data_IF_481325545242
#
_entry.id   IF_481325545242
#
_cell.length_a   1.000
_cell.length_b   1.000
_cell.length_c   1.000
_cell.angle_alpha   90.00
_cell.angle_beta   90.00
_cell.angle_gamma   90.00
#
_symmetry.space_group_name_H-M   'P 1'
#
loop_
_entity.id
_entity.type
_entity.pdbx_description
1 polymer ?
#
# COMPACT_ATOMS: atom_id res chain seq x y z
N UNK A 1 53.20 6.60 24.86
CA UNK A 1 52.41 7.41 23.89
C UNK A 1 51.73 5.95 22.64
N UNK A 2 52.43 5.23 22.66
CA UNK A 2 51.85 4.14 22.05
C UNK A 2 50.53 3.59 22.39
N UNK A 3 49.82 3.24 23.12
CA UNK A 3 48.69 2.79 23.63
C UNK A 3 47.29 3.79 23.04
N UNK A 4 47.89 5.21 22.80
CA UNK A 4 47.00 6.15 22.69
C UNK A 4 47.25 6.15 21.05
N UNK A 5 47.82 6.05 20.04
CA UNK A 5 48.20 5.94 18.55
C UNK A 5 47.69 4.71 18.22
N UNK A 6 47.29 3.87 19.06
CA UNK A 6 46.50 2.36 18.36
C UNK A 6 44.88 2.40 19.38
N UNK A 7 44.94 3.08 20.12
CA UNK A 7 43.27 3.42 20.43
C UNK A 7 42.56 4.88 19.53
N UNK A 8 43.48 5.32 18.96
CA UNK A 8 42.62 6.58 17.77
C UNK A 8 42.50 5.47 16.64
N UNK A 9 44.03 4.83 15.98
CA UNK A 9 43.10 3.80 14.79
C UNK A 9 42.23 3.13 14.80
N UNK A 10 41.95 2.20 16.20
CA UNK A 10 40.46 1.35 17.01
C UNK A 10 39.76 2.38 16.32
N UNK A 11 39.40 3.79 16.84
CA UNK A 11 38.26 4.24 16.66
C UNK A 11 37.88 4.90 15.45
N UNK A 12 38.99 5.18 14.42
CA UNK A 12 38.89 5.73 12.98
C UNK A 12 38.79 4.26 12.23
N UNK A 13 38.85 3.10 12.16
CA UNK A 13 38.49 2.02 12.09
C UNK A 13 37.27 1.57 12.38
N UNK A 14 36.43 2.02 13.24
CA UNK A 14 34.83 1.13 13.52
C UNK A 14 34.68 2.62 12.99
N UNK A 15 34.75 4.23 13.25
CA UNK A 15 33.82 4.79 12.28
C UNK A 15 33.88 4.20 10.84
N UNK A 16 35.18 4.48 10.07
CA UNK A 16 34.86 3.84 8.69
C UNK A 16 34.03 2.85 8.77
N UNK A 17 33.99 1.71 9.74
CA UNK A 17 33.46 0.42 9.13
C UNK A 17 31.77 0.94 9.41
N UNK A 18 31.56 1.73 10.48
CA UNK A 18 30.15 2.18 10.55
C UNK A 18 29.42 3.37 9.19
N UNK A 19 30.39 3.64 8.85
CA UNK A 19 29.89 4.56 7.10
C UNK A 19 29.91 3.71 5.94
N UNK A 20 30.38 2.19 5.94
CA UNK A 20 30.63 1.19 5.02
C UNK A 20 29.18 0.39 4.93
N UNK A 21 28.83 0.09 6.24
CA UNK A 21 27.31 -0.59 6.99
C UNK A 21 26.40 0.27 6.67
N UNK A 22 26.19 1.89 6.83
CA UNK A 22 25.18 2.61 6.81
C UNK A 22 25.12 2.61 4.88
N UNK A 23 26.52 2.94 3.68
CA UNK A 23 26.08 2.96 2.64
C UNK A 23 25.64 1.77 1.88
N UNK A 24 26.18 0.11 2.40
CA UNK A 24 25.68 -0.68 2.36
C UNK A 24 23.99 -0.55 2.19
N UNK A 25 23.66 -0.66 3.39
CA UNK A 25 22.23 -0.69 4.09
C UNK A 25 21.33 0.69 2.97
N UNK A 26 22.02 1.74 2.61
CA UNK A 26 21.52 2.86 1.53
C UNK A 26 21.02 2.14 0.38
N UNK A 27 21.88 1.15 -0.30
CA UNK A 27 22.26 0.75 -1.51
C UNK A 27 21.25 -0.71 -1.69
N UNK A 28 21.25 -1.11 -0.55
CA UNK A 28 19.95 -1.81 -0.15
C UNK A 28 18.59 -1.61 -0.52
N UNK A 29 18.15 -0.38 0.74
CA UNK A 29 17.25 0.31 0.43
C UNK A 29 16.75 0.96 -1.10
N UNK A 30 17.55 0.91 -1.47
CA UNK A 30 17.81 1.63 -3.17
C UNK A 30 17.28 0.43 -4.12
N UNK A 31 17.97 -0.94 -3.77
CA UNK A 31 17.39 -2.07 -4.58
C UNK A 31 16.17 -2.02 -4.43
N UNK A 32 15.27 -2.04 -2.90
CA UNK A 32 14.22 -2.44 -3.13
C UNK A 32 12.85 -0.68 -3.22
N UNK A 33 13.86 0.03 -3.38
CA UNK A 33 12.79 1.54 -4.12
C UNK A 33 12.84 1.02 -5.98
N UNK A 34 13.82 0.51 -6.76
CA UNK A 34 13.33 0.39 -7.74
C UNK A 34 12.17 0.03 -8.30
N UNK A 35 11.55 0.78 -9.32
CA UNK A 35 9.99 0.25 -9.97
C UNK A 35 10.34 -0.75 -10.68
N UNK A 36 11.95 -1.04 -11.16
CA UNK A 36 11.86 -2.84 -11.70
C UNK A 36 11.51 -3.94 -10.76
N UNK A 37 12.55 -3.57 -9.90
CA UNK A 37 12.58 -5.01 -8.67
C UNK A 37 10.61 -4.60 -7.90
N UNK A 38 10.67 -3.89 -7.67
CA UNK A 38 9.03 -3.56 -7.17
C UNK A 38 7.97 -4.25 -8.11
N UNK A 39 8.33 -4.61 -9.66
CA UNK A 39 7.82 -5.61 -10.31
C UNK A 39 7.91 -6.73 -9.83
N UNK A 40 8.95 -7.33 -9.52
CA UNK A 40 9.30 -8.97 -9.73
C UNK A 40 8.81 -9.36 -8.10
N UNK A 41 8.53 -8.19 -7.23
CA UNK A 41 7.42 -8.96 -6.10
C UNK A 41 6.25 -8.66 -5.83
N UNK A 42 5.82 -7.91 -6.96
CA UNK A 42 3.91 -7.81 -6.93
C UNK A 42 3.59 -8.78 -7.65
N UNK A 43 2.77 -9.68 -7.28
CA UNK A 43 2.25 -10.93 -8.27
C UNK A 43 1.43 -10.26 -9.57
N UNK A 44 1.48 -10.93 -10.69
CA UNK A 44 0.57 -10.55 -11.76
C UNK A 44 -0.39 -10.02 -11.49
N UNK A 45 -1.54 -10.28 -10.99
CA UNK A 45 -2.74 -9.90 -10.85
C UNK A 45 -2.62 -8.68 -9.74
N UNK A 46 -1.55 -8.42 -8.77
CA UNK A 46 -1.66 -7.55 -7.84
C UNK A 46 -1.11 -6.20 -8.89
N UNK A 47 -0.52 -6.13 -9.92
CA UNK A 47 0.21 -5.61 -10.82
C UNK A 47 -1.09 -5.09 -12.14
N UNK A 48 -1.86 -6.03 -12.28
CA UNK A 48 -2.92 -5.58 -13.18
C UNK A 48 -4.20 -4.94 -12.14
N UNK A 49 -4.71 -5.52 -11.20
CA UNK A 49 -5.56 -4.09 -10.24
C UNK A 49 -4.61 -2.86 -10.03
N UNK A 50 -3.52 -2.82 -10.20
CA UNK A 50 -2.88 -1.36 -9.91
C UNK A 50 -3.08 -0.85 -11.18
N UNK A 51 -2.86 -1.25 -12.32
CA UNK A 51 -2.61 -0.64 -13.57
C UNK A 51 -4.14 0.19 -13.97
N UNK A 52 -5.38 -0.74 -13.42
CA UNK A 52 -6.43 -0.91 -14.02
C UNK A 52 -7.05 0.30 -12.59
N UNK A 53 -6.51 0.48 -11.58
CA UNK A 53 -6.67 1.98 -10.66
C UNK A 53 -6.33 3.04 -11.28
N UNK A 54 -5.02 2.80 -11.73
CA UNK A 54 -4.34 3.68 -12.37
C UNK A 54 -5.01 4.54 -13.82
N UNK A 55 -5.16 3.52 -14.63
CA UNK A 55 -6.42 4.03 -15.72
C UNK A 55 -7.47 4.58 -15.30
N UNK A 56 -8.44 4.08 -14.11
CA UNK A 56 -9.55 4.60 -13.35
C UNK A 56 -9.28 6.31 -13.41
N UNK A 57 -8.27 6.34 -11.90
CA UNK A 57 -7.61 7.45 -11.71
C UNK A 57 -7.03 8.56 -12.56
N UNK A 58 -6.55 8.22 -13.69
CA UNK A 58 -6.23 9.03 -14.63
C UNK A 58 -8.04 9.42 -15.55
N UNK A 59 -8.70 8.86 -15.61
CA UNK A 59 -10.08 8.74 -16.30
C UNK A 59 -10.51 9.67 -15.07
N UNK A 60 -11.04 10.04 -14.27
CA UNK A 60 -11.86 10.35 -13.12
C UNK A 60 -10.95 11.77 -12.76
N UNK A 61 -9.88 11.56 -12.54
CA UNK A 61 -9.08 13.00 -12.27
C UNK A 61 -8.95 14.02 -13.56
N UNK A 62 -9.11 13.45 -14.67
CA UNK A 62 -8.33 13.70 -16.41
C UNK A 62 -7.03 14.34 -15.92
N UNK A 63 -6.36 13.55 -15.33
CA UNK A 63 -4.71 14.08 -14.69
C UNK A 63 -3.76 12.45 -14.76
N UNK A 64 -2.98 11.71 -15.94
CA UNK A 64 -1.96 11.10 -15.65
C UNK A 64 -0.91 11.22 -14.66
N UNK A 65 -0.31 12.49 -14.32
CA UNK A 65 0.36 13.05 -13.15
C UNK A 65 -0.70 12.35 -11.97
N UNK A 66 -1.25 12.47 -11.56
CA UNK A 66 -1.95 12.64 -10.27
C UNK A 66 -2.39 11.16 -10.20
N UNK A 67 -2.36 10.23 -10.78
CA UNK A 67 -2.83 9.18 -11.51
C UNK A 67 -1.28 8.20 -11.05
N UNK A 68 -0.11 8.87 -11.35
CA UNK A 68 1.35 8.28 -11.61
C UNK A 68 1.86 8.38 -9.88
N UNK A 69 0.86 9.71 -9.69
CA UNK A 69 1.60 10.33 -8.12
C UNK A 69 0.78 8.90 -6.98
N UNK A 70 -0.86 8.67 -6.94
CA UNK A 70 -1.40 8.15 -6.33
C UNK A 70 -0.31 6.50 -6.41
N UNK A 71 -0.84 5.91 -7.54
CA UNK A 71 0.34 4.47 -7.82
C UNK A 71 1.81 4.45 -7.69
N UNK A 72 1.99 5.72 -7.09
CA UNK A 72 3.77 5.79 -6.58
C UNK A 72 3.45 5.10 -4.77
N UNK A 73 2.45 6.40 -4.41
CA UNK A 73 2.20 6.56 -2.70
C UNK A 73 1.77 4.97 -2.85
N UNK A 74 0.76 4.27 -3.70
CA UNK A 74 0.08 2.73 -2.70
C UNK A 74 1.41 1.80 -3.17
N UNK A 75 2.60 2.32 -3.92
CA UNK A 75 3.52 1.05 -4.14
C UNK A 75 4.75 1.16 -2.86
N UNK A 76 4.75 2.55 -2.55
CA UNK A 76 5.56 3.00 -1.59
C UNK A 76 5.29 2.29 0.00
N UNK A 77 3.54 2.95 -0.06
CA UNK A 77 3.18 2.18 1.10
C UNK A 77 3.01 0.76 1.28
N UNK A 78 2.27 -0.39 0.49
CA UNK A 78 2.34 -1.39 0.22
C UNK A 78 4.05 -2.31 0.25
N UNK A 79 4.90 -1.71 -0.37
CA UNK A 79 6.32 -1.88 0.24
C UNK A 79 6.95 -1.75 1.81
N UNK A 80 6.43 -0.37 2.03
CA UNK A 80 6.96 -0.63 4.00
C UNK A 80 6.17 -1.04 4.63
N UNK A 81 4.66 -1.72 4.67
CA UNK A 81 3.60 -2.61 4.93
C UNK A 81 4.66 -3.99 4.72
N UNK A 82 5.51 -4.49 4.09
CA UNK A 82 5.50 -5.29 3.73
C UNK A 82 6.80 -5.75 4.65
N UNK A 83 7.54 -5.08 4.55
CA UNK A 83 9.05 -4.87 5.46
C UNK A 83 8.80 -4.62 6.84
N UNK A 84 7.69 -4.27 7.23
CA UNK A 84 7.25 -4.05 8.95
C UNK A 84 6.95 -5.71 9.18
N UNK A 85 6.42 -5.95 8.25
CA UNK A 85 5.34 -7.69 8.28
C UNK A 85 6.85 -8.24 8.47
N UNK A 86 7.42 -8.73 7.32
CA UNK A 86 8.87 -9.64 7.46
C UNK A 86 9.98 -9.40 8.16
N UNK A 87 10.11 -8.30 8.59
CA UNK A 87 10.71 -7.92 9.98
C UNK A 87 10.32 -7.89 11.60
N UNK A 88 8.47 -8.61 11.68
CA UNK A 88 8.08 -9.19 12.74
C UNK A 88 7.79 -7.71 13.72
N UNK A 89 7.93 -6.56 12.86
CA UNK A 89 7.75 -5.16 13.63
C UNK A 89 6.47 -5.08 13.99
N UNK A 90 5.35 -5.51 13.19
CA UNK A 90 4.21 -5.82 13.66
C UNK A 90 3.63 -6.59 14.98
N UNK A 91 4.55 -7.66 15.02
CA UNK A 91 4.56 -8.36 16.19
C UNK A 91 4.62 -7.61 17.55
N UNK A 92 5.06 -6.53 17.87
CA UNK A 92 6.18 -5.38 18.65
C UNK A 92 4.31 -4.89 19.06
N UNK A 93 3.89 -4.02 18.50
CA UNK A 93 2.25 -4.08 18.97
C UNK A 93 1.50 -5.40 18.92
N UNK A 94 1.36 -5.24 20.58
CA UNK A 94 0.44 -6.13 21.28
C UNK A 94 -0.97 -6.52 20.23
N UNK A 95 -1.55 -5.56 19.79
CA UNK A 95 -2.76 -6.41 19.36
C UNK A 95 -2.37 -5.93 17.32
N UNK A 96 -1.17 -6.20 16.96
CA UNK A 96 -1.33 -5.82 15.45
C UNK A 96 -1.15 -7.06 14.86
N UNK A 97 -1.18 -8.21 15.77
CA UNK A 97 -2.02 -9.73 14.81
C UNK A 97 -3.43 -9.57 14.49
N UNK A 98 -4.31 -8.86 15.96
CA UNK A 98 -5.94 -8.64 15.47
C UNK A 98 -6.25 -7.44 14.48
N UNK A 99 -5.14 -6.32 14.62
CA UNK A 99 -5.28 -5.20 13.73
C UNK A 99 -5.45 -5.69 12.24
N UNK A 100 -4.46 -6.57 11.61
CA UNK A 100 -3.81 -7.62 10.80
C UNK A 100 -5.44 -8.37 10.26
N UNK A 101 -5.65 -8.73 11.04
CA UNK A 101 -7.01 -9.83 10.88
C UNK A 101 -8.35 -8.77 10.20
N UNK A 102 -8.12 -8.06 11.07
CA UNK A 102 -9.50 -6.92 11.20
C UNK A 102 -9.06 -6.09 9.70
N UNK A 103 -7.97 -5.95 9.47
CA UNK A 103 -7.85 -5.80 8.19
C UNK A 103 -8.06 -6.45 7.12
N UNK A 104 -7.82 -7.93 7.22
CA UNK A 104 -8.01 -8.89 5.94
C UNK A 104 -9.37 -8.74 5.74
N UNK A 105 -10.36 -9.10 6.76
CA UNK A 105 -12.00 -9.05 7.02
C UNK A 105 -12.38 -7.69 6.19
N UNK A 106 -11.60 -6.80 6.51
CA UNK A 106 -12.37 -5.13 5.63
C UNK A 106 -12.02 -5.39 4.53
N UNK A 107 -10.61 -5.60 4.09
CA UNK A 107 -10.40 -5.37 2.15
C UNK A 107 -11.49 -6.51 1.98
N UNK A 108 -11.70 -7.58 2.51
CA UNK A 108 -12.76 -8.48 1.60
C UNK A 108 -14.57 -7.65 1.42
N UNK A 109 -14.77 -7.53 2.62
CA UNK A 109 -16.24 -6.35 2.86
C UNK A 109 -15.96 -5.21 1.69
N UNK A 110 -14.82 -4.57 1.79
CA UNK A 110 -14.27 -3.61 0.37
C UNK A 110 -14.80 -4.45 -0.94
N UNK A 111 -14.26 -5.18 -1.38
CA UNK A 111 -14.31 -6.23 -2.57
C UNK A 111 -15.42 -6.54 -2.59
N UNK A 112 -16.74 -7.18 -1.78
CA UNK A 112 -18.24 -7.44 -1.58
C UNK A 112 -18.69 -5.83 -2.12
N UNK A 113 -18.44 -5.10 -1.42
CA UNK A 113 -19.10 -3.80 -1.80
C UNK A 113 -18.91 -3.47 -3.48
N UNK A 114 -17.38 -3.11 -3.70
CA UNK A 114 -17.26 -2.56 -4.99
C UNK A 114 -17.79 -4.24 -6.21
N UNK A 115 -18.08 -5.83 -6.06
CA UNK A 115 -18.80 -6.27 -6.46
C UNK A 115 -20.28 -5.73 -6.60
N UNK A 116 -20.65 -5.35 -5.73
CA UNK A 116 -22.41 -5.44 -5.62
C UNK A 116 -22.38 -3.79 -6.56
N UNK A 117 -21.53 -3.07 -5.91
CA UNK A 117 -21.66 -2.10 -6.72
C UNK A 117 -21.57 -1.55 -8.26
N UNK A 118 -20.76 -2.23 -9.13
CA UNK A 118 -20.57 -3.12 -10.50
C UNK A 118 -21.73 -3.53 -11.04
N UNK A 119 -22.55 -4.13 -10.08
CA UNK A 119 -23.84 -4.71 -10.24
C UNK A 119 -25.40 -3.84 -10.17
N UNK A 120 -24.74 -3.02 -9.36
CA UNK A 120 -26.03 -2.27 -8.86
C UNK A 120 -25.80 -1.24 -7.77
N UNK A 121 -25.28 0.01 -9.06
CA UNK A 121 -24.67 0.93 -8.28
C UNK A 121 -25.90 2.17 -7.99
N UNK A 122 -25.52 2.06 -6.34
CA UNK A 122 -26.43 3.12 -5.33
C UNK A 122 -25.70 3.90 -4.77
N UNK A 123 -26.09 4.80 -3.90
CA UNK A 123 -25.71 5.92 -3.52
C UNK A 123 -25.17 5.55 -1.72
N UNK A 124 -26.32 4.66 -1.34
CA UNK A 124 -26.13 4.06 -0.37
C UNK A 124 -24.82 2.96 -0.44
N UNK A 125 -24.73 2.60 -1.21
CA UNK A 125 -23.62 1.29 -1.74
C UNK A 125 -22.00 2.09 -1.49
N UNK A 126 -22.51 3.25 -2.42
CA UNK A 126 -21.11 3.89 -2.16
C UNK A 126 -21.01 4.71 -1.10
N UNK A 127 -21.46 5.11 0.08
CA UNK A 127 -21.48 5.99 1.13
C UNK A 127 -21.02 4.68 2.34
N UNK A 128 -21.25 3.61 1.93
CA UNK A 128 -20.95 2.32 2.62
C UNK A 128 -19.31 1.88 2.67
N UNK A 129 -19.08 1.86 0.77
CA UNK A 129 -18.07 1.73 0.58
C UNK A 129 -16.40 2.86 1.00
N UNK A 130 -17.37 3.76 1.22
CA UNK A 130 -16.60 5.54 2.01
C UNK A 130 -16.29 5.30 3.11
N UNK A 131 -17.22 4.40 4.29
CA UNK A 131 -17.00 4.44 5.25
C UNK A 131 -16.09 3.34 5.46
N UNK A 132 -16.08 2.00 4.75
CA UNK A 132 -15.26 0.48 4.86
C UNK A 132 -13.47 1.60 4.63
N UNK A 133 -13.34 2.08 3.19
CA UNK A 133 -12.42 2.73 3.06
C UNK A 133 -11.96 3.68 4.33
N UNK A 134 -12.53 4.27 4.97
CA UNK A 134 -11.73 5.13 5.80
C UNK A 134 -11.13 4.24 6.88
N UNK A 135 -12.43 3.26 7.44
CA UNK A 135 -11.76 2.52 8.19
C UNK A 135 -10.76 1.60 8.27
N UNK A 136 -10.49 1.04 6.68
CA UNK A 136 -8.69 0.60 6.53
C UNK A 136 -7.94 1.47 6.91
N UNK A 137 -8.36 2.71 6.21
CA UNK A 137 -7.43 4.24 6.80
C UNK A 137 -7.00 4.38 8.25
N UNK A 138 -8.00 4.14 9.15
CA UNK A 138 -7.71 4.20 10.10
C UNK A 138 -7.02 2.78 11.11
N UNK A 139 -7.32 1.80 10.34
CA UNK A 139 -6.74 0.43 10.83
C UNK A 139 -5.38 0.28 10.37
N UNK A 140 -4.96 0.71 9.21
CA UNK A 140 -3.86 0.68 8.49
C UNK A 140 -2.68 1.98 9.53
N UNK A 141 -3.62 2.88 10.23
CA UNK A 141 -2.54 3.80 10.85
C UNK A 141 -2.25 3.32 12.28
N UNK A 142 -3.31 2.32 13.09
CA UNK A 142 -2.56 1.91 13.72
C UNK A 142 -1.76 0.71 13.77
N UNK A 143 -2.09 0.38 12.63
CA UNK A 143 -0.91 -0.95 12.45
C UNK A 143 0.84 -0.22 12.47
N UNK A 144 0.54 0.57 11.43
CA UNK A 144 2.13 1.20 11.41
C UNK A 144 2.59 2.05 12.82
N UNK A 145 1.53 2.83 13.44
CA UNK A 145 2.00 2.87 14.85
C UNK A 145 2.95 4.29 14.58
N UNK A 146 3.79 4.09 15.95
CA UNK A 146 4.76 5.15 15.48
C UNK A 146 5.80 4.65 14.85
N UNK A 147 6.36 3.43 13.93
CA UNK A 147 7.24 3.12 13.34
C UNK A 147 7.57 3.40 12.25
N UNK A 148 6.56 4.53 11.59
CA UNK A 148 7.08 4.82 10.14
C UNK A 148 7.12 6.38 10.68
N UNK A 149 7.38 7.48 9.63
CA UNK A 149 7.34 8.62 9.42
C UNK A 149 5.95 9.34 9.45
N UNK A 150 6.14 10.46 9.63
CA UNK A 150 4.53 11.48 9.23
C UNK A 150 4.97 11.25 7.42
N UNK A 151 5.52 11.20 6.91
CA UNK A 151 5.33 10.68 5.52
C UNK A 151 5.01 9.86 4.70
N UNK A 152 5.03 8.81 5.54
CA UNK A 152 4.27 7.78 5.54
C UNK A 152 2.60 7.34 5.86
N UNK A 153 2.29 8.16 6.75
CA UNK A 153 0.89 8.45 7.20
C UNK A 153 0.04 9.44 6.32
N UNK A 154 0.73 11.07 5.52
CA UNK A 154 0.79 11.49 4.77
C UNK A 154 0.40 10.70 3.03
N UNK A 155 1.01 9.47 3.04
CA UNK A 155 0.67 9.13 1.88
C UNK A 155 -0.28 7.78 2.38
N UNK A 156 -0.47 7.45 3.10
CA UNK A 156 -1.84 6.55 3.67
C UNK A 156 -2.95 7.40 3.30
N UNK A 157 -2.96 8.45 3.70
CA UNK A 157 -3.40 9.74 3.99
C UNK A 157 -4.57 10.01 2.23
N UNK A 158 -3.41 10.00 1.40
CA UNK A 158 -3.69 10.97 0.38
C UNK A 158 -4.55 10.01 -0.53
N UNK A 159 -3.89 8.47 -0.31
CA UNK A 159 -4.32 7.32 -1.38
C UNK A 159 -5.78 6.75 -0.46
N UNK A 160 -5.86 6.92 0.47
CA UNK A 160 -7.14 6.55 1.08
C UNK A 160 -8.56 7.95 0.54
N UNK A 161 -8.32 9.34 0.96
CA UNK A 161 -9.10 10.26 0.96
C UNK A 161 -8.85 10.12 -0.80
N UNK A 162 -8.17 9.93 -2.04
CA UNK A 162 -8.84 9.70 -3.36
C UNK A 162 -9.61 8.80 -3.49
N UNK A 163 -9.21 7.50 -3.36
CA UNK A 163 -10.08 6.68 -3.09
C UNK A 163 -11.56 6.27 -2.88
N UNK A 164 -11.82 7.04 -2.07
CA UNK A 164 -13.44 7.24 -1.10
C UNK A 164 -13.91 8.63 -1.37
N UNK A 165 -13.37 9.35 -2.53
CA UNK A 165 -14.12 10.94 -2.27
C UNK A 165 -15.05 10.08 -3.76
N UNK A 166 -15.56 11.31 -3.15
CA UNK A 166 -17.68 10.77 -3.77
C UNK A 166 -17.59 11.16 -5.09
N UNK A 167 -16.65 12.04 -5.72
CA UNK A 167 -16.65 12.12 -7.22
C UNK A 167 -16.04 10.85 -7.81
N UNK A 168 -14.63 10.37 -7.58
CA UNK A 168 -13.74 9.36 -7.89
C UNK A 168 -15.12 8.23 -7.62
N UNK A 169 -15.58 7.84 -6.12
CA UNK A 169 -16.64 6.85 -6.77
C UNK A 169 -17.73 6.43 -7.70
N UNK A 170 -17.79 8.13 -7.88
CA UNK A 170 -19.45 7.95 -8.96
C UNK A 170 -19.07 7.83 -10.10
N UNK A 171 -17.48 8.80 -10.90
CA UNK A 171 -17.00 8.26 -11.99
C UNK A 171 -16.82 7.02 -12.19
N UNK A 172 -16.03 6.00 -11.27
CA UNK A 172 -15.85 4.69 -11.18
C UNK A 172 -16.81 3.91 -11.47
N UNK A 173 -18.00 4.10 -11.36
CA UNK A 173 -19.24 2.76 -10.89
C UNK A 173 -20.35 3.68 -12.08
N UNK A 174 -20.08 4.79 -12.76
CA UNK A 174 -21.16 5.31 -13.57
C UNK A 174 -21.09 4.11 -15.04
N UNK A 175 -22.24 3.57 -15.00
CA UNK A 175 -22.77 2.87 -16.22
C UNK A 175 -22.46 3.53 -17.74
N UNK A 176 -22.70 5.03 -17.59
CA UNK A 176 -22.25 5.75 -18.65
C UNK A 176 -20.69 5.69 -19.71
N UNK A 177 -20.14 5.89 -18.95
CA UNK A 177 -18.75 5.45 -18.94
C UNK A 177 -18.12 4.65 -19.25
N UNK A 178 -18.10 4.67 -21.02
CA UNK A 178 -17.43 3.16 -21.25
C UNK A 178 -16.21 2.95 -21.17
N UNK A 179 -16.39 1.23 -20.70
CA UNK A 179 -15.05 0.21 -20.32
C UNK A 179 -14.88 0.37 -19.01
N UNK A 180 -15.57 1.31 -17.68
CA UNK A 180 -15.27 1.58 -16.66
C UNK A 180 -15.85 -0.08 -15.76
N UNK A 181 -16.72 -0.06 -16.23
CA UNK A 181 -17.56 -1.52 -15.81
C UNK A 181 -16.06 -2.52 -15.70
N UNK A 182 -16.27 -2.87 -17.30
CA UNK A 182 -15.51 -4.14 -17.46
C UNK A 182 -13.87 -3.99 -16.46
N UNK A 183 -13.41 -3.15 -16.62
CA UNK A 183 -12.34 -2.83 -15.51
C UNK A 183 -12.64 -2.72 -13.85
N UNK A 184 -13.58 -2.51 -13.38
CA UNK A 184 -14.20 -2.87 -11.99
C UNK A 184 -14.60 -4.35 -12.00
N UNK A 185 -15.42 -5.20 -12.96
CA UNK A 185 -15.33 -6.11 -12.81
C UNK A 185 -14.03 -7.20 -12.80
N UNK A 186 -13.17 -6.70 -13.69
CA UNK A 186 -11.49 -7.08 -13.73
C UNK A 186 -10.71 -6.69 -12.20
N UNK A 187 -10.90 -5.55 -11.87
CA UNK A 187 -10.43 -5.42 -10.52
C UNK A 187 -10.98 -6.20 -9.45
N UNK A 188 -12.14 -6.72 -9.29
CA UNK A 188 -13.23 -7.26 -8.12
C UNK A 188 -12.62 -8.88 -8.19
N UNK A 189 -12.55 -8.95 -9.56
CA UNK A 189 -12.46 -10.84 -9.61
C UNK A 189 -10.52 -11.05 -9.27
N UNK A 190 -9.71 -10.32 -9.66
CA UNK A 190 -8.55 -9.82 -9.29
C UNK A 190 -7.75 -10.14 -7.93
N UNK A 191 -9.10 -9.12 -6.94
CA UNK A 191 -9.03 -8.73 -6.05
C UNK A 191 -9.41 -9.87 -4.91
N UNK A 192 -10.71 -10.97 -5.28
CA UNK A 192 -11.17 -11.76 -4.71
C UNK A 192 -10.08 -12.83 -4.96
N UNK A 193 -9.81 -13.03 -6.10
CA UNK A 193 -8.77 -14.38 -6.49
C UNK A 193 -7.33 -14.06 -5.55
N UNK A 194 -6.73 -12.84 -5.65
CA UNK A 194 -5.87 -12.25 -3.99
C UNK A 194 -5.95 -13.01 -2.64
N UNK A 195 -7.31 -12.36 -2.17
CA UNK A 195 -7.65 -12.41 -0.98
C UNK A 195 -7.83 -14.10 -0.46
N UNK A 196 -8.36 -15.00 -1.78
CA UNK A 196 -8.46 -16.35 -1.60
C UNK A 196 -7.28 -16.90 -1.48
N UNK A 197 -5.83 -16.71 -1.70
CA UNK A 197 -4.96 -16.83 -1.37
C UNK A 197 -4.05 -16.36 -0.02
N UNK A 198 -4.39 -15.43 0.48
CA UNK A 198 -3.91 -15.26 1.76
C UNK A 198 -5.27 -15.98 2.99
N UNK A 199 -6.09 -16.74 2.91
CA UNK A 199 -7.16 -17.29 3.30
C UNK A 199 -6.56 -18.87 3.62
N UNK A 200 -5.86 -19.29 2.72
CA UNK A 200 -5.85 -20.75 2.45
C UNK A 200 -4.67 -20.88 2.64
N UNK A 201 -3.48 -20.08 3.21
CA UNK A 201 -2.26 -20.43 3.83
C UNK A 201 -2.50 -20.30 5.60
N UNK A 202 -3.26 -20.85 6.16
CA UNK A 202 -3.51 -21.55 7.18
C UNK A 202 -3.84 -22.82 7.13
#
# INVERSE_FOLDING_TARGET
>A
MEQYSVNVRYHLASTRAQSRIIRGEKKLCKIFTNKYIAKCFIPTRLNRVLNNLHALAARSSNSIQMADDLLQKIIKSGMKFQVLYSNNIILLNPNGIQLLMELCVKFNTIIEIIAALSTFNSMAGRLLLQYELSHCRELIHRIIGTYLTQNSHQRIDYIFNFISTGTFLRDIFDSELEGNHAIIVQITDDLHALMRNVIVRE
#
